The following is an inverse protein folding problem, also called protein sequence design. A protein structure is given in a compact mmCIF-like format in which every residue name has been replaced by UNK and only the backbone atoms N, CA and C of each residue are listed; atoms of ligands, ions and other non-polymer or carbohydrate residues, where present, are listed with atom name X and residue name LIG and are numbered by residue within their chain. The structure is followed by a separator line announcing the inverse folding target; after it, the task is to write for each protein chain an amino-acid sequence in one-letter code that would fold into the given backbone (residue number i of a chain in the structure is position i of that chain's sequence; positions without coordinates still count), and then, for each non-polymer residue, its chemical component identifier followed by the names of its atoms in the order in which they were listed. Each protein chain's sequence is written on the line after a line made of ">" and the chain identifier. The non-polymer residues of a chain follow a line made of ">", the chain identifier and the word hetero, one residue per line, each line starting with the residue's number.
data_IF_525747570178
#
_entry.id   IF_525747570178
#
_cell.length_a   1.000
_cell.length_b   1.000
_cell.length_c   1.000
_cell.angle_alpha   90.00
_cell.angle_beta   90.00
_cell.angle_gamma   90.00
#
_symmetry.space_group_name_H-M   'P 1'
#
loop_
_entity.id
_entity.type
_entity.pdbx_description
1 polymer ?
#
# COMPACT_ATOMS: atom_id res chain seq x y z
N UNK A 1 5.44 32.93 -18.07
CA UNK A 1 5.24 34.32 -19.77
C UNK A 1 6.80 33.81 -19.42
N UNK A 2 7.16 33.33 -20.99
CA UNK A 2 8.94 33.39 -21.47
C UNK A 2 9.15 34.58 -20.78
N UNK A 3 11.00 34.56 -20.75
CA UNK A 3 11.70 35.46 -20.65
C UNK A 3 11.91 36.44 -21.67
N UNK A 4 11.85 37.33 -22.42
CA UNK A 4 11.20 38.21 -23.20
C UNK A 4 12.79 38.79 -23.85
N UNK A 5 14.41 38.41 -23.24
CA UNK A 5 15.47 37.95 -23.62
C UNK A 5 16.31 36.93 -23.38
N UNK A 6 15.78 35.56 -23.84
CA UNK A 6 16.30 34.46 -23.07
C UNK A 6 18.24 34.61 -23.74
N UNK A 7 19.08 33.69 -22.69
CA UNK A 7 19.88 34.28 -22.99
C UNK A 7 20.77 33.02 -24.22
N UNK A 8 19.79 32.22 -24.32
CA UNK A 8 19.90 31.46 -25.56
C UNK A 8 18.37 31.28 -26.21
N UNK A 9 18.56 31.06 -27.77
CA UNK A 9 17.67 30.48 -28.36
C UNK A 9 16.49 29.55 -27.55
N UNK A 10 15.49 29.89 -27.68
CA UNK A 10 14.46 28.72 -26.96
C UNK A 10 13.13 28.58 -27.85
N UNK A 11 12.33 27.24 -27.83
CA UNK A 11 11.39 26.99 -29.03
C UNK A 11 10.24 28.45 -28.33
N UNK A 12 9.19 28.82 -28.75
CA UNK A 12 8.15 29.45 -28.41
C UNK A 12 7.50 28.91 -27.53
N UNK A 13 7.36 29.31 -26.72
CA UNK A 13 6.33 28.95 -25.17
C UNK A 13 6.87 28.60 -23.94
N UNK A 14 6.08 28.17 -22.86
CA UNK A 14 6.72 28.03 -21.71
C UNK A 14 8.19 26.42 -21.47
N UNK A 15 9.39 27.46 -21.37
CA UNK A 15 9.98 25.85 -21.18
C UNK A 15 10.07 24.98 -20.14
N UNK A 16 9.79 23.64 -20.34
CA UNK A 16 9.98 22.23 -19.55
C UNK A 16 11.16 22.46 -18.65
N UNK A 17 11.16 21.80 -17.39
CA UNK A 17 12.19 21.27 -16.59
C UNK A 17 12.99 20.44 -17.20
N UNK A 18 13.92 19.94 -17.23
CA UNK A 18 15.09 18.80 -17.83
C UNK A 18 15.85 18.79 -17.15
N UNK A 19 15.93 17.10 -17.10
CA UNK A 19 15.60 16.30 -17.81
C UNK A 19 13.94 15.91 -17.65
N UNK A 20 13.61 16.03 -18.87
CA UNK A 20 11.98 15.48 -19.18
C UNK A 20 12.02 14.31 -18.50
N UNK A 21 10.89 13.32 -18.10
CA UNK A 21 10.54 12.11 -17.75
C UNK A 21 9.21 11.83 -18.12
N UNK A 22 8.73 11.30 -19.55
CA UNK A 22 7.43 10.85 -19.95
C UNK A 22 6.71 10.22 -18.82
N UNK A 23 5.48 10.68 -18.74
CA UNK A 23 4.91 9.80 -18.04
C UNK A 23 4.74 9.54 -16.69
N UNK A 24 5.22 10.58 -16.30
CA UNK A 24 6.24 10.37 -14.81
C UNK A 24 4.78 10.70 -13.99
N UNK A 25 3.73 11.66 -14.59
CA UNK A 25 2.53 11.78 -13.16
C UNK A 25 1.83 10.72 -13.65
N UNK A 26 1.64 9.78 -14.25
CA UNK A 26 0.93 8.55 -14.04
C UNK A 26 1.85 7.47 -13.28
N UNK A 27 2.91 7.54 -12.96
CA UNK A 27 3.15 6.84 -12.34
C UNK A 27 3.78 7.37 -10.75
N UNK A 28 3.74 8.75 -10.18
CA UNK A 28 3.61 8.83 -8.82
C UNK A 28 2.21 8.42 -7.85
N UNK A 29 2.45 8.01 -7.17
CA UNK A 29 1.93 7.37 -5.86
C UNK A 29 2.01 8.30 -4.51
N UNK A 30 0.73 8.04 -3.75
CA UNK A 30 0.66 9.09 -2.54
C UNK A 30 -0.08 7.91 -1.36
N UNK A 31 0.99 8.02 -1.10
CA UNK A 31 0.60 7.18 0.95
C UNK A 31 -0.24 8.09 1.90
N UNK A 32 -1.69 7.63 1.60
CA UNK A 32 -2.53 8.41 2.38
C UNK A 32 -2.30 7.81 3.54
N UNK A 33 -2.43 8.79 4.80
CA UNK A 33 -2.83 8.57 6.06
C UNK A 33 -4.41 8.56 6.03
N UNK A 34 -5.03 9.04 5.63
CA UNK A 34 -6.67 9.30 5.39
C UNK A 34 -7.50 9.34 4.58
N UNK A 35 -9.10 8.94 4.70
CA UNK A 35 -9.80 9.16 3.24
C UNK A 35 -9.30 10.34 2.91
N UNK A 36 -9.94 11.31 3.52
CA UNK A 36 -9.45 12.74 3.03
C UNK A 36 -8.69 13.06 2.13
N UNK A 37 -7.07 12.75 2.85
CA UNK A 37 -5.94 12.72 1.67
C UNK A 37 -5.56 11.81 0.62
N UNK A 38 -6.54 10.34 0.23
CA UNK A 38 -6.88 9.71 -0.62
C UNK A 38 -7.55 10.39 -1.51
N UNK A 39 -8.59 10.56 -1.05
CA UNK A 39 -9.89 11.82 -1.84
C UNK A 39 -9.03 12.47 -2.56
N UNK A 40 -8.11 13.46 -2.28
CA UNK A 40 -7.38 14.22 -2.71
C UNK A 40 -6.55 13.78 -3.63
N UNK A 41 -5.71 12.79 -3.65
CA UNK A 41 -4.53 12.00 -4.05
C UNK A 41 -5.28 11.72 -5.39
N UNK A 42 -6.75 11.19 -5.37
CA UNK A 42 -7.48 10.96 -6.75
C UNK A 42 -8.03 12.14 -7.46
N UNK A 43 -8.35 12.92 -6.97
CA UNK A 43 -8.35 14.35 -7.50
C UNK A 43 -7.04 14.84 -8.64
N UNK A 44 -5.98 14.89 -7.71
CA UNK A 44 -4.23 14.86 -8.42
C UNK A 44 -3.61 14.10 -9.15
N UNK A 45 -5.21 13.03 -9.58
CA UNK A 45 -4.21 12.16 -10.95
C UNK A 45 -3.07 10.62 -10.16
N UNK A 46 -2.93 10.67 -8.63
CA UNK A 46 -1.79 10.19 -8.03
C UNK A 46 -2.47 8.92 -7.84
N UNK A 47 -1.81 7.87 -7.81
CA UNK A 47 -1.62 6.33 -8.06
C UNK A 47 -2.23 6.36 -5.88
N UNK A 48 -2.88 5.13 -5.54
CA UNK A 48 -3.15 5.54 -4.15
C UNK A 48 -2.26 4.38 -3.68
N UNK A 49 -1.05 4.85 -2.42
CA UNK A 49 -0.59 3.70 -1.65
C UNK A 49 -1.38 3.81 0.03
N UNK A 50 -1.99 2.49 0.63
CA UNK A 50 -2.34 2.52 1.73
C UNK A 50 -1.32 1.78 2.54
N UNK A 51 -0.63 2.43 3.28
CA UNK A 51 0.31 1.82 4.32
C UNK A 51 -0.18 0.61 5.59
N UNK A 52 0.47 0.26 6.18
CA UNK A 52 0.51 -0.94 7.52
C UNK A 52 -0.25 0.07 8.20
N UNK A 53 -0.40 1.77 8.42
CA UNK A 53 -0.98 2.40 9.25
C UNK A 53 -1.46 3.70 8.77
N UNK A 54 -3.41 3.95 8.73
CA UNK A 54 -3.68 5.02 8.89
C UNK A 54 -4.08 6.03 10.17
N UNK A 55 -4.78 6.81 9.96
CA UNK A 55 -5.66 7.43 10.76
C UNK A 55 -6.89 6.66 11.25
N UNK A 56 -7.04 6.36 12.25
CA UNK A 56 -8.19 5.68 12.77
C UNK A 56 -9.21 6.37 12.49
N UNK A 57 -10.83 6.21 11.60
CA UNK A 57 -11.57 7.16 11.73
C UNK A 57 -12.88 6.66 12.02
N UNK A 58 -12.92 5.11 12.10
CA UNK A 58 -14.41 4.86 12.36
C UNK A 58 -14.59 3.76 13.57
N UNK A 59 -12.81 3.27 14.21
CA UNK A 59 -13.01 2.50 15.16
C UNK A 59 -13.03 1.11 14.72
N UNK A 60 -13.45 0.91 13.85
CA UNK A 60 -13.59 -0.57 12.70
C UNK A 60 -12.16 -1.11 12.25
N UNK A 61 -11.67 -2.71 11.92
CA UNK A 61 -10.95 -3.51 11.66
C UNK A 61 -10.07 -2.55 10.69
N UNK A 62 -8.46 -2.60 10.60
CA UNK A 62 -7.68 -1.92 10.11
C UNK A 62 -7.92 -2.39 8.22
N UNK A 63 -8.45 -3.76 7.82
CA UNK A 63 -8.59 -3.81 6.60
C UNK A 63 -9.89 -3.06 6.41
N UNK A 64 -10.81 -2.99 7.13
CA UNK A 64 -12.28 -2.29 6.79
C UNK A 64 -11.86 -0.92 6.50
N UNK A 65 -11.10 -0.66 7.50
CA UNK A 65 -10.87 1.39 7.20
C UNK A 65 -9.85 1.46 6.05
N UNK A 66 -9.42 0.74 5.66
CA UNK A 66 -8.66 0.22 4.05
C UNK A 66 -9.35 0.40 3.09
N UNK A 67 -10.39 -0.68 3.00
CA UNK A 67 -11.53 -0.80 1.91
C UNK A 67 -12.12 0.26 1.96
N UNK A 68 -12.47 1.03 2.75
CA UNK A 68 -13.53 1.95 2.72
C UNK A 68 -12.62 3.25 2.13
N UNK A 69 -11.32 3.72 2.32
CA UNK A 69 -10.23 4.71 1.85
C UNK A 69 -10.12 4.09 0.51
N UNK A 70 -10.14 3.25 0.03
CA UNK A 70 -9.95 2.79 -1.51
C UNK A 70 -11.11 2.94 -1.93
N UNK A 71 -12.09 2.75 -1.46
CA UNK A 71 -13.88 2.92 -2.24
C UNK A 71 -13.76 4.76 -2.51
N UNK A 72 -13.35 5.53 -1.26
CA UNK A 72 -13.83 6.68 -1.25
C UNK A 72 -12.38 7.85 -2.78
N UNK A 73 -11.35 6.59 -2.90
CA UNK A 73 -10.25 7.28 -3.58
C UNK A 73 -10.82 6.94 -5.00
N UNK A 74 -11.55 5.94 -5.39
CA UNK A 74 -12.11 4.78 -6.83
C UNK A 74 -13.47 5.95 -7.08
N UNK A 75 -14.21 6.36 -6.05
CA UNK A 75 -15.30 7.41 -6.41
C UNK A 75 -14.84 8.51 -6.75
N UNK A 76 -14.19 9.25 -5.98
CA UNK A 76 -13.38 10.63 -6.68
C UNK A 76 -12.59 10.64 -7.25
N UNK A 77 -11.74 9.66 -7.87
CA UNK A 77 -11.25 9.34 -9.57
C UNK A 77 -12.13 9.67 -10.24
N UNK A 78 -13.20 8.50 -10.42
CA UNK A 78 -14.19 8.97 -11.64
C UNK A 78 -14.91 9.83 -11.70
N UNK A 79 -15.07 10.79 -10.55
CA UNK A 79 -15.77 11.99 -10.42
C UNK A 79 -14.73 12.77 -11.47
N UNK A 80 -12.91 13.10 -10.80
CA UNK A 80 -12.01 13.89 -11.13
C UNK A 80 -11.82 13.56 -13.01
N UNK A 81 -12.59 12.68 -13.49
CA UNK A 81 -13.22 12.14 -15.27
C UNK A 81 -11.68 12.36 -15.63
N UNK A 82 -10.51 11.42 -15.00
CA UNK A 82 -9.42 10.87 -15.21
C UNK A 82 -9.36 9.87 -16.59
N UNK A 83 -8.59 10.02 -17.21
CA UNK A 83 -8.77 8.86 -18.67
C UNK A 83 -8.25 7.84 -18.46
N UNK A 84 -7.36 7.33 -17.21
CA UNK A 84 -6.76 6.19 -17.21
C UNK A 84 -7.17 5.35 -16.01
N UNK A 85 -7.30 4.34 -15.81
CA UNK A 85 -7.02 3.23 -14.57
C UNK A 85 -5.83 3.47 -13.61
N UNK A 86 -6.55 4.19 -11.88
CA UNK A 86 -5.33 4.26 -10.88
C UNK A 86 -5.11 3.03 -10.92
N UNK A 87 -3.98 2.64 -9.93
CA UNK A 87 -3.28 1.38 -8.88
C UNK A 87 -3.28 2.05 -8.19
N UNK A 88 -3.75 0.91 -6.86
CA UNK A 88 -4.42 1.43 -5.66
C UNK A 88 -3.49 -0.06 -4.97
N UNK A 89 -2.49 0.31 -4.14
CA UNK A 89 -1.64 -0.76 -3.48
C UNK A 89 -1.82 -0.79 -1.42
N UNK A 90 -1.86 -2.40 -1.37
CA UNK A 90 -1.70 -2.12 0.21
C UNK A 90 -0.43 -2.93 0.70
N UNK A 91 -0.18 -2.49 1.97
CA UNK A 91 0.96 -2.94 2.53
C UNK A 91 0.34 -4.05 3.46
N UNK A 92 1.41 -4.98 3.86
CA UNK A 92 0.99 -6.07 5.03
C UNK A 92 2.22 -6.68 5.04
N UNK A 93 2.44 -6.88 6.55
CA UNK A 93 3.16 -7.68 7.17
C UNK A 93 2.85 -9.52 6.92
N UNK A 94 2.82 -10.01 6.12
CA UNK A 94 2.62 -11.41 5.57
C UNK A 94 3.90 -12.76 5.66
N UNK A 95 3.80 -13.52 6.62
CA UNK A 95 4.79 -14.62 7.82
C UNK A 95 4.38 -16.05 7.36
N UNK A 96 4.54 -17.03 6.06
CA UNK A 96 3.77 -18.52 6.00
C UNK A 96 4.95 -19.15 7.11
N UNK A 97 4.34 -19.40 8.09
CA UNK A 97 5.56 -20.53 9.30
C UNK A 97 5.28 -22.11 8.80
N UNK A 98 6.74 -21.93 7.87
CA UNK A 98 6.93 -23.28 7.14
C UNK A 98 7.76 -24.41 8.16
N UNK A 99 8.80 -23.38 8.53
CA UNK A 99 10.12 -23.93 9.29
C UNK A 99 9.87 -23.99 10.69
N UNK A 100 11.06 -24.30 11.79
CA UNK A 100 11.45 -23.95 12.95
C UNK A 100 11.45 -22.78 13.17
N UNK A 101 12.72 -22.43 12.03
CA UNK A 101 13.03 -20.61 12.10
C UNK A 101 11.76 -19.75 11.90
N UNK A 102 11.11 -19.68 11.22
CA UNK A 102 9.80 -19.32 11.28
C UNK A 102 9.59 -18.52 12.04
N UNK A 103 8.98 -20.21 12.58
CA UNK A 103 8.05 -19.97 14.05
C UNK A 103 9.00 -19.15 15.19
N UNK A 104 10.36 -19.62 15.27
CA UNK A 104 11.00 -19.06 16.10
C UNK A 104 11.14 -17.31 16.07
N UNK A 105 10.98 -17.08 15.51
CA UNK A 105 10.68 -15.24 14.67
C UNK A 105 9.65 -14.55 14.85
N UNK A 106 8.57 -15.24 14.55
CA UNK A 106 7.61 -15.00 14.23
C UNK A 106 6.17 -16.16 14.74
N UNK A 107 6.32 -17.27 15.41
CA UNK A 107 5.47 -17.94 16.05
C UNK A 107 4.66 -17.39 17.23
N UNK A 108 5.13 -16.44 17.99
CA UNK A 108 4.38 -15.65 18.99
C UNK A 108 3.37 -14.53 18.62
N UNK A 109 3.64 -14.33 16.94
CA UNK A 109 2.78 -13.29 16.42
C UNK A 109 1.59 -14.14 16.04
N UNK A 110 1.06 -15.51 16.44
CA UNK A 110 -0.09 -15.80 15.84
C UNK A 110 -1.24 -15.17 17.02
N UNK A 111 -2.51 -14.77 15.76
CA UNK A 111 -3.39 -13.99 16.86
C UNK A 111 -3.43 -12.61 16.89
N UNK A 112 -2.11 -12.17 17.23
CA UNK A 112 -1.96 -10.25 16.86
C UNK A 112 -3.12 -9.66 16.23
N UNK A 113 -3.97 -8.58 16.79
CA UNK A 113 -4.99 -7.65 16.31
C UNK A 113 -4.01 -6.26 16.20
N UNK A 114 -5.53 -6.05 15.45
CA UNK A 114 -4.68 -4.50 15.01
C UNK A 114 -4.60 -3.38 16.24
N UNK A 115 -3.25 -2.20 15.90
CA UNK A 115 -2.93 -1.79 17.17
C UNK A 115 -3.13 -0.15 17.27
N UNK A 116 -3.91 0.10 18.40
CA UNK A 116 -4.60 1.65 17.96
C UNK A 116 -3.31 2.57 18.37
N UNK A 117 -2.65 3.65 18.82
CA UNK A 117 -2.30 5.04 19.07
C UNK A 117 -2.75 6.18 18.59
N UNK A 118 -1.62 7.08 19.23
CA UNK A 118 -1.93 8.37 18.67
C UNK A 118 -0.19 8.63 17.85
N UNK A 119 -0.43 9.38 16.88
CA UNK A 119 1.11 10.32 16.25
C UNK A 119 1.34 11.11 16.91
N UNK A 120 0.44 12.40 17.50
CA UNK A 120 0.34 13.22 17.78
C UNK A 120 -0.72 13.63 19.01
N UNK A 121 -1.04 14.66 19.67
CA UNK A 121 -1.82 14.94 20.87
C UNK A 121 -3.28 14.46 20.30
N UNK A 122 -3.36 14.41 18.96
CA UNK A 122 -5.09 14.73 18.35
C UNK A 122 -4.88 13.18 17.41
N UNK A 123 -4.09 13.57 16.42
CA UNK A 123 -4.37 12.21 15.54
C UNK A 123 -4.28 10.99 16.33
N UNK A 124 -5.45 9.90 16.42
CA UNK A 124 -5.58 8.43 16.92
C UNK A 124 -5.09 8.19 15.09
N UNK A 125 -4.43 6.47 15.40
CA UNK A 125 -3.97 6.09 14.20
C UNK A 125 -3.95 4.87 14.48
N UNK A 126 -4.49 3.76 13.62
CA UNK A 126 -4.67 2.14 14.11
C UNK A 126 -3.49 1.56 12.90
N UNK A 127 -2.67 0.46 13.45
CA UNK A 127 -1.68 -0.09 12.28
C UNK A 127 -2.48 -1.67 12.57
N UNK A 128 -2.20 -2.09 10.97
CA UNK A 128 -2.68 -3.26 11.20
C UNK A 128 -1.72 -4.47 11.88
N UNK A 129 -2.23 -5.37 12.43
CA UNK A 129 -1.55 -6.52 12.38
C UNK A 129 -0.81 -7.22 11.23
N UNK A 130 0.63 -8.17 12.57
CA UNK A 130 0.99 -9.01 11.14
C UNK A 130 0.46 -10.41 11.47
N UNK A 131 0.65 -10.72 10.12
CA UNK A 131 -0.30 -11.97 9.60
C UNK A 131 0.75 -12.85 9.61
N UNK A 132 0.76 -13.71 10.41
CA UNK A 132 2.15 -14.98 11.05
C UNK A 132 1.25 -16.28 11.65
N UNK A 133 0.92 -16.84 10.23
CA UNK A 133 0.56 -18.70 10.43
C UNK A 133 0.92 -19.51 9.88
N UNK A 134 0.69 -20.97 10.00
CA UNK A 134 0.68 -21.45 9.17
C UNK A 134 -0.23 -21.77 7.97
N UNK A 135 0.19 -22.28 6.95
CA UNK A 135 -0.49 -21.76 5.40
C UNK A 135 -1.72 -21.81 5.30
N UNK A 136 -2.25 -22.72 5.04
CA UNK A 136 -3.51 -23.14 5.66
C UNK A 136 -4.52 -22.07 6.48
N UNK A 137 -4.03 -21.83 7.77
CA UNK A 137 -4.90 -20.89 8.82
C UNK A 137 -4.65 -19.56 7.75
N UNK A 138 -3.15 -19.08 7.70
CA UNK A 138 -2.86 -18.11 7.06
C UNK A 138 -3.71 -17.70 5.76
N UNK A 139 -4.32 -18.38 4.73
CA UNK A 139 -4.79 -18.48 3.69
C UNK A 139 -6.51 -17.78 4.12
N UNK A 140 -7.09 -18.85 4.81
CA UNK A 140 -8.17 -18.04 5.53
C UNK A 140 -8.17 -17.19 6.07
N UNK A 141 -7.07 -16.25 7.21
CA UNK A 141 -6.88 -14.76 7.71
C UNK A 141 -6.83 -14.10 6.79
N UNK A 142 -6.56 -14.67 5.30
CA UNK A 142 -6.02 -12.99 3.90
C UNK A 142 -7.48 -13.14 3.32
N UNK A 143 -8.12 -14.19 3.22
CA UNK A 143 -9.41 -14.17 2.58
C UNK A 143 -10.64 -13.36 3.27
N UNK A 144 -10.30 -12.66 3.96
CA UNK A 144 -11.08 -11.63 4.89
C UNK A 144 -10.54 -10.71 5.28
N UNK A 145 -9.37 -10.33 4.38
CA UNK A 145 -9.32 -9.04 4.70
C UNK A 145 -9.44 -7.92 3.49
N UNK A 146 -10.86 -7.05 3.51
CA UNK A 146 -11.38 -6.24 2.40
C UNK A 146 -10.92 -5.73 1.79
N UNK A 147 -9.23 -5.04 2.50
CA UNK A 147 -8.48 -4.33 1.44
C UNK A 147 -7.46 -4.62 0.38
N UNK A 148 -6.91 -6.32 0.72
CA UNK A 148 -6.44 -7.18 -0.04
C UNK A 148 -7.69 -7.41 -1.00
N UNK A 149 -8.49 -7.75 -1.00
CA UNK A 149 -9.39 -7.99 -2.07
C UNK A 149 -9.38 -6.82 -2.74
N UNK A 150 -9.80 -5.91 -2.05
CA UNK A 150 -9.87 -4.72 -3.15
C UNK A 150 -8.55 -3.89 -3.89
N UNK A 151 -7.46 -3.96 -3.41
CA UNK A 151 -6.17 -3.64 -4.06
C UNK A 151 -5.81 -4.55 -4.92
N UNK A 152 -5.38 -3.85 -6.44
CA UNK A 152 -4.40 -4.40 -7.22
C UNK A 152 -3.14 -4.70 -6.80
N UNK A 153 -2.44 -4.28 -5.89
CA UNK A 153 -1.14 -4.12 -5.39
C UNK A 153 -0.88 -4.67 -3.95
N UNK A 154 -0.87 -6.03 -4.26
CA UNK A 154 -0.24 -5.93 -2.75
C UNK A 154 1.30 -6.14 -2.47
N UNK A 155 1.80 -5.35 -1.72
CA UNK A 155 3.04 -5.36 -1.23
C UNK A 155 3.49 -5.68 0.05
N UNK A 156 4.31 -6.73 -0.11
CA UNK A 156 5.07 -7.34 1.12
C UNK A 156 6.07 -6.76 1.86
N UNK A 157 5.61 -6.41 3.39
CA UNK A 157 7.06 -5.73 4.50
C UNK A 157 7.53 -7.07 5.14
N UNK A 158 8.83 -6.42 4.24
CA UNK A 158 9.78 -7.95 4.81
C UNK A 158 10.95 -7.87 6.01
N UNK A 159 11.33 -8.08 7.16
CA UNK A 159 12.28 -8.18 8.34
C UNK A 159 13.55 -7.98 7.43
N UNK A 160 14.09 -6.32 7.17
CA UNK A 160 15.45 -6.15 6.96
C UNK A 160 16.53 -6.21 7.68
N UNK A 161 15.97 -6.60 9.34
CA UNK A 161 17.25 -7.27 9.80
C UNK A 161 17.37 -8.33 9.97
N UNK A 162 16.84 -9.60 9.43
CA UNK A 162 16.87 -10.80 9.03
C UNK A 162 18.06 -11.29 7.76
N UNK A 163 18.32 -10.30 7.16
CA UNK A 163 19.07 -10.39 6.13
C UNK A 163 18.93 -10.93 4.72
N UNK A 164 19.02 -11.21 3.90
CA UNK A 164 18.86 -11.53 2.01
C UNK A 164 18.23 -12.82 1.83
N UNK A 165 18.80 -13.54 2.63
CA UNK A 165 18.48 -14.93 2.55
C UNK A 165 16.97 -15.22 3.46
N UNK A 166 17.06 -14.70 4.25
CA UNK A 166 15.70 -15.44 5.02
C UNK A 166 14.47 -14.25 4.08
N UNK A 167 15.14 -13.35 4.04
CA UNK A 167 14.27 -12.53 3.55
C UNK A 167 13.12 -13.00 1.92
N UNK A 168 14.48 -13.82 1.16
CA UNK A 168 13.85 -14.51 -0.07
C UNK A 168 13.40 -15.63 0.57
N UNK A 169 13.17 -16.23 1.36
CA UNK A 169 12.78 -17.57 1.57
C UNK A 169 11.32 -17.26 2.08
N UNK A 170 11.51 -16.14 2.75
CA UNK A 170 10.04 -15.34 3.17
C UNK A 170 9.01 -15.27 2.41
N UNK A 171 9.34 -14.75 1.23
CA UNK A 171 8.78 -14.31 -0.01
C UNK A 171 8.69 -15.53 -0.75
N UNK A 172 9.27 -16.54 -1.07
CA UNK A 172 9.51 -17.92 -1.81
C UNK A 172 8.44 -18.86 -1.04
N UNK A 173 8.29 -18.73 0.38
CA UNK A 173 7.16 -19.68 0.89
C UNK A 173 6.06 -19.08 0.91
N UNK A 174 5.76 -18.03 0.97
CA UNK A 174 3.94 -17.22 0.51
C UNK A 174 3.96 -17.35 -0.86
N UNK A 175 4.77 -17.10 -1.94
CA UNK A 175 4.57 -17.45 -3.45
C UNK A 175 4.11 -19.18 -3.74
N UNK A 176 5.18 -20.03 -3.07
CA UNK A 176 4.82 -20.89 -2.49
C UNK A 176 3.42 -21.83 -2.29
N UNK A 177 3.45 -21.52 -0.83
CA UNK A 177 2.52 -21.90 0.14
C UNK A 177 1.18 -20.99 0.06
N UNK A 178 0.61 -19.80 0.04
CA UNK A 178 -0.35 -18.72 -0.03
C UNK A 178 -0.87 -18.17 -1.11
N UNK A 179 -0.46 -18.05 -1.87
CA UNK A 179 -0.53 -17.18 -3.45
C UNK A 179 -1.26 -18.46 -4.09
N UNK A 180 -0.99 -19.23 -4.71
CA UNK A 180 -1.78 -19.83 -5.00
C UNK A 180 -3.40 -20.27 -4.89
N UNK A 181 -3.65 -20.36 -3.61
CA UNK A 181 -4.71 -20.69 -2.91
C UNK A 181 -5.14 -19.27 -2.97
N UNK A 182 -5.11 -18.06 -3.36
CA UNK A 182 -5.73 -17.09 -3.33
C UNK A 182 -5.76 -16.15 -4.70
N UNK A 183 -5.47 -16.99 -5.39
CA UNK A 183 -5.42 -16.55 -7.03
C UNK A 183 -4.74 -15.31 -7.67
N UNK A 184 -3.64 -15.24 -6.60
CA UNK A 184 -2.16 -14.93 -7.00
C UNK A 184 -1.13 -15.30 -7.87
N UNK A 185 -0.49 -14.56 -8.99
CA UNK A 185 0.10 -14.70 -9.70
C UNK A 185 1.55 -13.73 -9.63
#
# INVERSE_FOLDING_TARGET
>A
KPNPRPMFPNPPGLLRLEPHSEGLRDRIWWGAGSNATAVWAAKLGMNLQSSTLKNDETGEPFHVQQAAQIRAYRAAWQEAGHTRTPRVSVSRSIFALVDDRDRAYFGRDDGQQDQVGYLDAQTRAIFGRSYAAEPDKLIEQLKQDEAIAEADTLLLTVPNQLGVDYNAHVIEALLTHVAPALGWR
#
